data_IF_530954494763
#
_entry.id   IF_530954494763
#
_cell.length_a   1.000
_cell.length_b   1.000
_cell.length_c   1.000
_cell.angle_alpha   90.00
_cell.angle_beta   90.00
_cell.angle_gamma   90.00
#
_symmetry.space_group_name_H-M   'P 1'
#
loop_
_entity.id
_entity.type
_entity.pdbx_description
1 polymer ?
#
# COMPACT_ATOMS: atom_id res chain seq x y z
N UNK A 1 17.76 -20.79 10.90
CA UNK A 1 17.51 -19.61 11.68
C UNK A 1 16.95 -18.29 10.10
N UNK A 2 15.49 -18.19 10.39
CA UNK A 2 14.67 -17.48 9.42
C UNK A 2 14.73 -15.99 10.16
N UNK A 3 15.37 -15.25 9.65
CA UNK A 3 15.00 -13.72 10.18
C UNK A 3 13.78 -13.54 9.81
N UNK A 4 13.64 -13.19 11.37
CA UNK A 4 12.00 -12.91 10.87
C UNK A 4 11.50 -11.61 9.74
N UNK A 5 10.07 -12.18 9.15
CA UNK A 5 10.24 -10.93 7.84
C UNK A 5 9.09 -9.66 8.94
N UNK A 6 10.35 -8.99 8.09
CA UNK A 6 9.82 -7.01 8.18
C UNK A 6 8.43 -6.87 8.64
N UNK A 7 7.54 -7.03 9.77
CA UNK A 7 6.33 -6.49 10.14
C UNK A 7 6.03 -5.37 10.61
N UNK A 8 4.85 -5.07 10.99
CA UNK A 8 4.24 -3.75 11.53
C UNK A 8 3.69 -3.66 12.70
N UNK A 9 4.35 -3.24 13.78
CA UNK A 9 4.25 -3.17 15.29
C UNK A 9 2.99 -2.12 15.63
N UNK A 10 2.74 -1.31 14.86
CA UNK A 10 2.03 -0.18 15.45
C UNK A 10 1.70 0.90 14.49
N UNK A 11 0.51 1.63 13.64
CA UNK A 11 0.23 2.40 13.28
C UNK A 11 -0.57 3.55 14.34
N UNK A 12 -0.24 4.58 13.78
CA UNK A 12 -1.37 6.03 14.28
C UNK A 12 -1.02 7.06 12.70
N UNK A 13 -2.55 8.23 12.70
CA UNK A 13 -2.48 8.39 11.76
C UNK A 13 -0.96 9.74 11.69
N UNK A 14 -0.20 9.58 12.16
CA UNK A 14 1.15 10.27 11.89
C UNK A 14 2.21 9.59 11.43
N UNK A 15 2.48 8.36 11.87
CA UNK A 15 3.39 7.42 12.09
C UNK A 15 2.90 5.66 12.11
N UNK A 16 4.08 5.44 11.26
CA UNK A 16 4.26 4.24 10.91
C UNK A 16 5.75 2.88 11.64
N UNK A 17 5.28 2.30 12.82
CA UNK A 17 6.40 1.95 13.58
C UNK A 17 6.53 0.35 13.21
N UNK A 18 7.95 -0.11 12.33
CA UNK A 18 7.78 -1.38 12.28
C UNK A 18 8.61 -2.04 13.58
N UNK A 19 8.39 -3.62 13.41
CA UNK A 19 9.32 -4.95 14.27
C UNK A 19 10.75 -4.24 14.78
N UNK A 20 11.29 -3.73 13.80
CA UNK A 20 13.04 -3.29 14.38
C UNK A 20 13.03 -2.17 14.75
N UNK A 21 12.05 -1.14 15.00
CA UNK A 21 12.10 0.30 15.75
C UNK A 21 12.03 1.33 14.28
N UNK A 22 12.03 0.72 13.15
CA UNK A 22 12.17 2.06 12.18
C UNK A 22 10.51 2.49 12.76
N UNK A 23 10.42 3.78 12.50
CA UNK A 23 9.58 5.27 12.37
C UNK A 23 9.29 6.00 11.36
N UNK A 24 8.42 6.03 10.99
CA UNK A 24 8.24 6.25 9.72
C UNK A 24 7.10 7.18 9.54
N UNK A 25 7.01 8.56 9.17
CA UNK A 25 5.46 9.80 8.80
C UNK A 25 5.33 9.90 7.51
N UNK A 26 5.51 9.18 7.04
CA UNK A 26 5.43 9.34 5.15
C UNK A 26 4.69 7.43 4.77
N UNK A 27 4.11 8.02 3.55
CA UNK A 27 3.86 6.51 2.98
C UNK A 27 4.97 5.50 2.99
N UNK A 28 4.29 4.30 2.86
CA UNK A 28 5.27 3.02 3.11
C UNK A 28 5.22 2.12 2.27
N UNK A 29 5.95 1.44 1.73
CA UNK A 29 5.75 0.25 0.96
C UNK A 29 6.42 -0.87 2.06
N UNK A 30 5.70 -2.32 2.59
CA UNK A 30 6.34 -3.89 2.56
C UNK A 30 6.36 -4.28 1.50
N UNK A 31 7.29 -5.28 1.00
CA UNK A 31 7.27 -5.87 -0.14
C UNK A 31 8.66 -6.97 0.21
N UNK A 32 8.59 -8.42 -0.14
CA UNK A 32 9.66 -9.72 0.23
C UNK A 32 10.25 -9.06 1.17
N UNK A 33 9.93 -8.44 2.86
CA UNK A 33 11.11 -8.93 3.61
C UNK A 33 11.59 -6.99 3.81
N UNK A 34 11.32 -6.31 2.66
CA UNK A 34 11.83 -4.97 2.37
C UNK A 34 10.89 -4.01 2.47
N UNK A 35 11.25 -2.74 3.23
CA UNK A 35 10.81 -1.55 3.48
C UNK A 35 11.50 -0.51 2.38
N UNK A 36 10.34 0.08 1.70
CA UNK A 36 10.35 1.50 1.00
C UNK A 36 9.76 2.41 1.09
N UNK A 37 10.11 4.08 1.23
CA UNK A 37 9.37 5.01 1.55
C UNK A 37 8.68 4.82 0.08
N UNK A 38 7.41 5.52 0.47
CA UNK A 38 6.55 5.48 -0.40
C UNK A 38 5.98 7.48 -0.78
N UNK A 39 6.27 7.84 -1.69
CA UNK A 39 5.62 9.55 -1.69
C UNK A 39 4.64 8.79 -2.84
N UNK A 40 3.64 8.81 -1.35
CA UNK A 40 1.87 8.24 -1.77
C UNK A 40 1.12 9.77 -1.93
N UNK A 41 0.66 10.00 -3.60
CA UNK A 41 -0.25 11.77 -3.21
C UNK A 41 -1.49 11.84 -2.44
N UNK A 42 -1.38 13.31 -1.81
CA UNK A 42 -2.80 13.33 -0.96
C UNK A 42 -3.88 12.87 -1.41
N UNK A 43 -4.46 12.46 -0.62
CA UNK A 43 -5.82 11.79 -0.74
C UNK A 43 -7.02 12.96 -0.28
N UNK A 44 -8.01 12.99 -0.68
CA UNK A 44 -9.35 13.65 0.28
C UNK A 44 -10.11 12.90 1.05
N UNK A 45 -9.95 12.09 1.70
CA UNK A 45 -10.37 10.98 2.63
C UNK A 45 -12.16 11.38 2.34
N UNK A 46 -12.71 13.00 2.74
CA UNK A 46 -14.16 13.10 2.26
C UNK A 46 -14.72 12.99 1.65
N UNK A 47 -14.22 13.08 0.39
CA UNK A 47 -14.66 13.12 -1.28
C UNK A 47 -14.24 12.11 -1.76
N UNK A 48 -13.81 11.06 -1.41
CA UNK A 48 -12.83 9.92 -1.74
C UNK A 48 -13.86 8.79 -2.81
N UNK A 49 -14.09 8.73 -3.88
CA UNK A 49 -15.59 8.33 -4.32
C UNK A 49 -14.76 7.19 -5.64
N UNK A 50 -15.21 5.83 -6.19
CA UNK A 50 -14.82 5.10 -7.09
C UNK A 50 -14.50 6.04 -8.59
N UNK A 51 -15.35 7.01 -9.10
CA UNK A 51 -15.14 7.66 -10.01
C UNK A 51 -13.70 8.91 -9.94
N UNK A 52 -12.87 9.00 -8.92
CA UNK A 52 -11.89 9.38 -9.05
C UNK A 52 -12.10 10.55 -8.04
N UNK A 53 -13.29 11.31 -7.88
CA UNK A 53 -13.52 12.32 -6.92
C UNK A 53 -12.12 11.89 -5.82
N UNK A 54 -11.95 12.60 -5.04
CA UNK A 54 -10.90 13.08 -3.78
C UNK A 54 -9.33 12.30 -4.14
N UNK A 55 -9.00 11.48 -5.43
CA UNK A 55 -8.15 10.68 -5.97
C UNK A 55 -7.25 12.02 -7.30
N UNK A 56 -7.74 12.95 -7.19
CA UNK A 56 -7.11 13.83 -8.47
C UNK A 56 -5.64 13.64 -8.41
N UNK A 57 -4.80 14.03 -7.55
CA UNK A 57 -3.26 13.89 -7.42
C UNK A 57 -2.61 12.31 -7.95
N UNK A 58 -3.90 11.32 -7.94
CA UNK A 58 -3.51 10.17 -7.96
C UNK A 58 -3.45 9.64 -9.41
N UNK A 59 -4.62 10.38 -10.07
CA UNK A 59 -5.35 10.22 -11.21
C UNK A 59 -4.80 11.56 -12.48
N UNK A 60 -4.23 12.51 -11.83
CA UNK A 60 -3.81 13.92 -12.81
C UNK A 60 -2.53 13.61 -13.95
N UNK A 61 -2.88 13.71 -14.99
CA UNK A 61 -2.00 13.51 -15.75
C UNK A 61 -1.58 12.34 -16.80
N UNK A 62 -1.05 11.95 -17.90
CA UNK A 62 -0.62 10.95 -18.71
C UNK A 62 0.32 10.44 -17.67
N UNK A 63 0.35 8.83 -17.48
CA UNK A 63 1.84 8.36 -16.64
C UNK A 63 1.40 8.07 -15.45
N UNK A 64 0.74 8.98 -14.56
CA UNK A 64 0.62 9.37 -13.27
C UNK A 64 0.41 8.41 -12.37
N UNK A 65 -0.52 7.19 -12.96
CA UNK A 65 -0.84 6.21 -11.99
C UNK A 65 0.62 5.38 -11.91
N UNK A 66 0.70 4.98 -13.13
CA UNK A 66 2.30 4.12 -13.56
C UNK A 66 3.27 4.59 -12.84
N UNK A 67 3.33 5.93 -12.30
CA UNK A 67 4.57 6.76 -11.32
C UNK A 67 4.36 6.17 -10.15
N UNK A 68 2.84 6.49 -9.26
CA UNK A 68 2.91 6.11 -8.00
C UNK A 68 2.93 4.91 -7.57
N UNK A 69 2.78 3.72 -9.08
CA UNK A 69 2.90 2.62 -8.39
C UNK A 69 3.85 1.75 -9.35
N UNK A 70 5.30 2.74 -9.52
CA UNK A 70 6.59 2.50 -10.24
C UNK A 70 7.30 1.42 -9.50
N UNK A 71 7.24 1.00 -8.56
CA UNK A 71 7.61 -0.03 -7.83
C UNK A 71 7.09 -1.51 -8.31
N UNK A 72 5.56 -1.69 -8.11
CA UNK A 72 5.71 -2.71 -9.02
C UNK A 72 5.54 -3.43 -10.32
N UNK A 73 6.04 -2.21 -11.27
CA UNK A 73 6.25 -2.94 -12.01
C UNK A 73 7.33 -3.18 -12.30
N UNK A 74 8.82 -2.69 -11.46
CA UNK A 74 9.78 -3.24 -11.77
C UNK A 74 10.51 -4.33 -10.28
N UNK A 75 9.55 -4.72 -9.48
CA UNK A 75 9.74 -5.90 -8.59
C UNK A 75 9.16 -6.90 -9.18
N UNK A 76 10.60 -8.31 -9.33
CA UNK A 76 10.29 -9.84 -9.57
C UNK A 76 10.83 -10.55 -8.65
N UNK A 77 9.94 -11.60 -8.04
CA UNK A 77 8.86 -11.76 -8.81
C UNK A 77 7.56 -10.58 -7.94
N UNK A 78 6.23 -10.09 -8.68
CA UNK A 78 5.44 -9.63 -8.43
C UNK A 78 4.56 -9.98 -7.25
N UNK A 79 3.86 -9.03 -6.16
CA UNK A 79 3.53 -10.07 -5.40
C UNK A 79 1.89 -10.32 -5.91
N UNK A 80 1.48 -11.57 -5.55
CA UNK A 80 -0.03 -11.41 -5.53
C UNK A 80 -1.67 -11.10 -4.83
N UNK A 81 -0.68 -10.25 -3.78
CA UNK A 81 -2.34 -9.61 -2.77
C UNK A 81 -1.31 -8.23 -2.45
N UNK A 82 -1.61 -7.17 -2.90
CA UNK A 82 -1.54 -5.58 -2.40
C UNK A 82 -2.51 -5.18 -1.37
N UNK A 83 -2.39 -5.20 -0.23
CA UNK A 83 -2.90 -4.78 0.66
C UNK A 83 -2.90 -3.10 0.80
N UNK A 84 -3.74 -2.76 0.38
CA UNK A 84 -3.52 -0.84 0.25
C UNK A 84 -4.48 -0.45 1.32
N UNK A 85 -3.34 0.27 2.37
CA UNK A 85 -4.16 1.21 3.54
C UNK A 85 -4.04 2.90 3.38
N UNK A 86 -5.87 3.20 3.21
CA UNK A 86 -5.64 4.68 2.55
C UNK A 86 -5.96 5.33 3.72
N UNK A 87 -4.90 5.15 5.06
CA UNK A 87 -5.46 5.96 5.97
C UNK A 87 -6.37 5.48 7.48
N UNK A 88 -7.18 5.90 7.38
CA UNK A 88 -7.84 5.53 9.00
C UNK A 88 -9.43 5.16 8.79
N UNK A 89 -9.56 5.06 7.13
CA UNK A 89 -10.77 4.31 7.03
C UNK A 89 -10.03 3.62 5.45
N UNK A 90 -11.75 2.77 5.07
CA UNK A 90 -11.28 2.09 3.81
C UNK A 90 -11.80 3.31 2.67
N UNK A 91 -11.24 3.32 1.59
CA UNK A 91 -11.48 4.46 0.79
C UNK A 91 -11.60 3.52 -0.48
N UNK A 92 -13.20 3.14 -1.53
CA UNK A 92 -12.97 3.39 -2.86
C UNK A 92 -12.14 3.44 -3.84
N UNK A 93 -11.38 2.34 -4.32
CA UNK A 93 -10.38 2.68 -4.90
C UNK A 93 -10.61 2.68 -6.11
N UNK A 94 -10.18 4.07 -7.76
CA UNK A 94 -10.87 4.20 -8.72
C UNK A 94 -10.09 3.23 -9.99
N UNK A 95 -11.14 3.13 -10.72
CA UNK A 95 -11.24 1.50 -11.59
C UNK A 95 -9.83 1.62 -12.20
N UNK A 96 -9.10 2.90 -12.72
CA UNK A 96 -7.64 3.25 -13.19
C UNK A 96 -6.69 2.60 -12.60
N UNK A 97 -6.61 2.95 -11.17
CA UNK A 97 -5.54 2.19 -10.31
C UNK A 97 -5.77 0.75 -10.09
N UNK A 98 -7.23 0.42 -10.14
CA UNK A 98 -7.34 -1.13 -10.24
C UNK A 98 -7.22 -1.89 -11.60
N UNK A 99 -7.52 -1.52 -12.94
CA UNK A 99 -6.76 -2.20 -14.15
C UNK A 99 -5.64 -1.79 -13.96
N UNK A 100 -4.53 -0.63 -13.33
CA UNK A 100 -3.42 -0.65 -13.84
C UNK A 100 -2.76 -2.38 -12.80
N UNK A 101 -2.89 -2.04 -11.60
CA UNK A 101 -2.43 -3.40 -10.94
C UNK A 101 -2.48 -4.40 -11.28
N UNK A 102 -4.21 -4.64 -11.71
CA UNK A 102 -4.44 -6.20 -12.47
C UNK A 102 -3.74 -6.41 -13.91
N UNK A 103 -3.21 -5.47 -14.33
CA UNK A 103 -2.44 -5.93 -16.07
C UNK A 103 -1.02 -6.50 -15.32
N UNK A 104 -0.54 -5.96 -14.23
CA UNK A 104 0.26 -6.47 -13.32
C UNK A 104 0.24 -7.71 -12.92
N UNK A 105 -0.66 -8.07 -12.46
CA UNK A 105 -1.20 -9.46 -12.15
C UNK A 105 -1.13 -9.07 -10.84
N UNK A 106 -1.77 -8.47 -9.84
CA UNK A 106 -1.50 -7.68 -8.73
C UNK A 106 -3.07 -7.31 -8.43
N UNK A 107 -3.55 -8.21 -7.15
CA UNK A 107 -5.13 -8.13 -6.99
C UNK A 107 -5.14 -7.27 -5.47
N UNK A 108 -5.41 -6.00 -5.73
CA UNK A 108 -5.79 -4.65 -4.51
C UNK A 108 -6.74 -5.20 -3.73
N UNK A 109 -6.85 -5.31 -2.29
CA UNK A 109 -7.90 -4.93 -1.40
C UNK A 109 -7.18 -3.28 -0.47
N UNK A 110 -8.36 -2.50 -0.48
CA UNK A 110 -8.24 -1.54 0.36
C UNK A 110 -8.74 -1.89 1.44
N UNK A 111 -7.82 -0.99 2.27
CA UNK A 111 -8.67 -1.76 3.68
C UNK A 111 -7.73 -0.23 4.57
N UNK A 112 -8.39 0.26 5.58
CA UNK A 112 -7.58 1.06 6.94
C UNK A 112 -6.61 0.54 6.78
N UNK A 113 -5.61 1.51 7.26
CA UNK A 113 -4.30 1.49 7.24
C UNK A 113 -3.85 0.41 8.31
N UNK A 114 -4.66 0.35 9.61
CA UNK A 114 -4.27 -0.30 10.52
C UNK A 114 -4.88 -2.28 10.41
N UNK A 115 -6.18 -2.08 9.88
CA UNK A 115 -6.86 -3.11 9.20
C UNK A 115 -5.79 -4.32 7.78
N UNK A 116 -4.66 -2.99 7.29
CA UNK A 116 -4.02 -3.62 5.82
C UNK A 116 -2.79 -4.00 6.69
N UNK A 117 -2.39 -3.19 7.93
CA UNK A 117 -1.06 -3.97 8.69
C UNK A 117 -1.41 -5.50 9.21
N UNK A 118 -2.03 -5.32 10.21
CA UNK A 118 -2.80 -6.71 10.66
C UNK A 118 -2.81 -8.08 9.67
N UNK A 119 -3.40 -7.46 8.76
CA UNK A 119 -3.69 -8.23 7.86
C UNK A 119 -2.68 -9.05 6.85
N UNK A 120 -1.57 -7.84 6.73
CA UNK A 120 -0.24 -8.29 6.08
C UNK A 120 1.00 -8.82 6.70
N UNK A 121 0.57 -8.62 7.80
CA UNK A 121 1.50 -9.19 8.93
C UNK A 121 1.10 -10.94 9.38
N UNK A 122 0.17 -11.05 9.21
CA UNK A 122 -0.49 -12.58 9.25
C UNK A 122 -0.18 -13.62 7.98
N UNK A 123 -0.27 -12.86 6.52
CA UNK A 123 -0.13 -13.03 5.36
C UNK A 123 1.10 -13.44 4.65
N UNK A 124 2.47 -12.58 5.44
CA UNK A 124 3.47 -12.48 5.60
C UNK A 124 4.10 -13.68 6.06
N UNK A 125 3.49 -13.90 7.64
CA UNK A 125 3.71 -14.95 8.39
C UNK A 125 3.62 -16.09 7.64
N UNK A 126 2.79 -16.14 6.99
CA UNK A 126 2.36 -17.66 6.66
C UNK A 126 2.93 -17.96 4.90
N UNK A 127 4.10 -16.78 5.00
CA UNK A 127 4.74 -16.93 3.61
C UNK A 127 3.90 -16.93 2.68
N UNK A 128 2.86 -15.79 1.93
CA UNK A 128 2.17 -15.67 1.04
C UNK A 128 2.96 -14.40 0.45
N UNK A 129 2.98 -14.72 -1.07
CA UNK A 129 3.40 -13.15 -1.70
C UNK A 129 2.50 -12.25 -1.47
N UNK A 130 2.21 -11.23 -0.68
CA UNK A 130 1.91 -10.13 -0.32
C UNK A 130 2.82 -9.11 -0.42
N UNK A 131 2.03 -8.12 -0.55
CA UNK A 131 2.69 -6.75 -0.38
C UNK A 131 1.52 -5.74 0.28
N UNK A 132 2.62 -4.66 1.28
CA UNK A 132 1.37 -3.78 1.57
C UNK A 132 1.68 -2.04 1.19
N UNK A 133 0.74 -1.24 1.23
CA UNK A 133 0.83 0.13 0.75
C UNK A 133 0.18 1.03 1.72
N UNK A 134 0.97 0.83 2.34
CA UNK A 134 0.21 2.42 3.88
C UNK A 134 0.12 3.58 3.53
N UNK A 135 -0.58 4.45 4.01
CA UNK A 135 -1.10 5.80 4.60
C UNK A 135 -1.11 6.14 5.77
N UNK A 136 -0.38 6.89 6.29
CA UNK A 136 -0.27 6.60 7.89
C UNK A 136 -1.36 7.66 8.49
#
# INVERSE_FOLDING_TARGET
DQIPALSIESITPERITLSDGLVVTSGLILVNGSCFMWDAPPLDSDKALPSGVGWEEWLQGEGRVEEVWKLFEVLEPKPEILLFGTGSRVLPLPSKIRTHMAELGIQVDCQSSQNAASTFNVLAEEGRKVACALIP
#
